data_IF_758361150558
#
_entry.id   IF_758361150558
#
_cell.length_a   1.000
_cell.length_b   1.000
_cell.length_c   1.000
_cell.angle_alpha   90.00
_cell.angle_beta   90.00
_cell.angle_gamma   90.00
#
_symmetry.space_group_name_H-M   'P 1'
#
loop_
_entity.id
_entity.type
_entity.pdbx_description
1 polymer ?
#
# COMPACT_ATOMS: atom_id res chain seq x y z
N UNK A 1 17.37 -10.81 -3.00
CA UNK A 1 17.52 -9.77 -2.51
C UNK A 1 16.56 -9.26 -2.10
N UNK A 2 16.16 -9.40 -0.41
CA UNK A 2 14.87 -8.90 -0.64
C UNK A 2 13.76 -7.61 -0.88
N UNK A 3 15.13 -6.52 -0.49
CA UNK A 3 14.38 -5.07 -1.32
C UNK A 3 14.39 -4.59 -2.97
N UNK A 4 15.15 -5.69 -3.78
CA UNK A 4 14.66 -5.28 -4.89
C UNK A 4 13.79 -5.98 -5.37
N UNK A 5 13.23 -7.08 -5.65
CA UNK A 5 11.99 -8.05 -5.11
C UNK A 5 10.63 -7.02 -4.81
N UNK A 6 10.99 -6.55 -3.44
CA UNK A 6 10.17 -5.59 -3.24
C UNK A 6 9.74 -4.15 -4.08
N UNK A 7 10.83 -3.18 -4.45
CA UNK A 7 10.86 -2.64 -5.45
C UNK A 7 10.24 -2.69 -7.00
N UNK A 8 11.11 -3.56 -7.33
CA UNK A 8 10.25 -4.18 -8.65
C UNK A 8 9.29 -4.39 -8.77
N UNK A 9 8.25 -4.43 -8.01
CA UNK A 9 6.39 -4.58 -7.26
C UNK A 9 5.94 -3.21 -7.62
N UNK A 10 6.87 -2.17 -7.52
CA UNK A 10 6.37 -0.99 -7.07
C UNK A 10 6.75 0.24 -8.27
N UNK A 11 5.61 1.25 -7.85
CA UNK A 11 6.03 2.52 -8.87
C UNK A 11 7.43 2.70 -9.36
N UNK A 12 8.60 2.63 -7.70
CA UNK A 12 9.90 2.59 -8.39
C UNK A 12 10.60 2.25 -9.07
N UNK A 13 10.08 0.54 -10.26
CA UNK A 13 10.43 0.02 -11.11
C UNK A 13 10.50 0.88 -12.38
N UNK A 14 9.36 1.69 -12.66
CA UNK A 14 9.40 2.10 -13.64
C UNK A 14 9.52 3.79 -14.05
N UNK A 15 9.21 4.47 -12.50
CA UNK A 15 9.83 5.88 -12.56
C UNK A 15 11.28 6.17 -13.10
N UNK A 16 11.65 7.45 -14.29
CA UNK A 16 12.70 7.44 -14.74
C UNK A 16 13.55 8.87 -13.71
N UNK A 17 14.62 9.20 -13.59
CA UNK A 17 15.14 10.34 -13.26
C UNK A 17 14.09 11.56 -13.97
N UNK A 18 14.11 11.54 -15.47
CA UNK A 18 13.19 12.80 -15.60
C UNK A 18 11.83 12.80 -14.81
N UNK A 19 10.84 11.49 -15.22
CA UNK A 19 9.62 11.77 -14.55
C UNK A 19 9.99 12.29 -13.36
N UNK A 20 10.71 11.83 -12.31
CA UNK A 20 10.61 12.38 -10.98
C UNK A 20 11.15 14.35 -10.82
N UNK A 21 11.97 14.13 -11.40
CA UNK A 21 12.29 15.88 -11.85
C UNK A 21 11.02 16.50 -12.46
N UNK A 22 9.95 16.04 -13.37
CA UNK A 22 9.33 16.80 -13.72
C UNK A 22 8.53 17.25 -12.68
N UNK A 23 7.43 15.81 -11.90
CA UNK A 23 7.09 15.77 -10.66
C UNK A 23 7.22 16.89 -9.73
N UNK A 24 8.62 17.00 -9.31
CA UNK A 24 9.29 17.88 -8.53
C UNK A 24 8.69 19.45 -8.82
N UNK A 25 9.01 19.92 -10.02
CA UNK A 25 9.10 20.80 -10.85
C UNK A 25 7.30 21.51 -10.77
N UNK A 26 6.37 20.32 -11.06
CA UNK A 26 4.70 20.69 -11.04
C UNK A 26 4.51 20.87 -9.45
N UNK A 27 5.41 19.86 -8.66
CA UNK A 27 5.50 20.46 -7.11
C UNK A 27 5.47 21.55 -6.13
N UNK A 28 6.18 22.59 -7.23
CA UNK A 28 6.86 23.73 -6.47
C UNK A 28 5.30 24.64 -6.77
N UNK A 29 4.22 24.23 -7.75
CA UNK A 29 3.33 25.44 -7.63
C UNK A 29 2.32 24.84 -6.02
N UNK A 30 2.87 24.37 -5.37
CA UNK A 30 1.74 23.63 -4.28
C UNK A 30 3.52 23.65 -3.14
N UNK A 31 3.03 24.47 -2.15
CA UNK A 31 3.68 24.41 -0.60
C UNK A 31 3.85 23.09 -0.01
N UNK A 32 4.72 22.33 -0.54
CA UNK A 32 4.93 20.76 -0.11
C UNK A 32 6.29 20.82 0.33
N UNK A 33 5.97 20.20 1.70
CA UNK A 33 7.13 20.20 1.98
C UNK A 33 9.11 18.89 1.80
N UNK A 34 9.63 19.04 1.34
CA UNK A 34 10.41 17.98 0.89
C UNK A 34 10.03 16.27 0.96
N UNK A 35 10.17 16.12 2.20
CA UNK A 35 9.55 14.82 2.74
C UNK A 35 8.18 14.72 2.43
N UNK A 36 7.23 15.06 2.37
CA UNK A 36 5.62 14.95 1.80
C UNK A 36 5.94 14.81 0.13
N UNK A 37 6.53 15.32 -0.30
CA UNK A 37 6.95 15.22 -1.73
C UNK A 37 7.75 13.63 -1.99
N UNK A 38 8.81 13.55 -1.36
CA UNK A 38 9.64 12.30 -0.94
C UNK A 38 8.20 10.91 -1.34
N UNK A 39 7.25 11.09 0.12
CA UNK A 39 5.98 10.06 0.40
C UNK A 39 4.99 10.13 -0.94
N UNK A 40 4.94 10.94 -1.80
CA UNK A 40 4.03 11.13 -2.84
C UNK A 40 4.76 10.12 -3.64
N UNK A 41 6.04 10.88 -4.08
CA UNK A 41 6.34 9.41 -5.11
C UNK A 41 6.74 8.50 -5.12
N UNK A 42 6.85 7.59 -3.61
CA UNK A 42 7.47 6.23 -3.38
C UNK A 42 5.37 5.78 -3.33
N UNK A 43 4.59 6.41 -2.60
CA UNK A 43 3.25 5.34 -2.54
C UNK A 43 3.02 6.21 -3.83
N UNK A 44 2.89 7.29 -4.13
CA UNK A 44 2.06 7.39 -5.52
C UNK A 44 0.67 6.96 -5.30
N UNK A 45 -0.26 8.49 -4.54
CA UNK A 45 -1.67 8.26 -3.97
C UNK A 45 -2.24 8.75 -5.49
N UNK A 46 -3.45 7.56 -5.19
CA UNK A 46 -4.72 8.01 -6.28
C UNK A 46 -5.62 8.15 -5.75
N UNK A 47 -6.21 8.32 -4.83
CA UNK A 47 -6.99 9.28 -4.10
C UNK A 47 -7.05 10.23 -3.11
N UNK A 48 -7.52 11.11 -2.91
CA UNK A 48 -7.36 12.01 -1.99
C UNK A 48 -7.28 11.66 -0.86
N UNK A 49 -8.01 10.25 0.14
CA UNK A 49 -7.86 10.09 1.18
C UNK A 49 -6.16 9.23 1.28
N UNK A 50 -5.36 8.99 0.40
CA UNK A 50 -4.33 8.43 0.60
C UNK A 50 -2.96 9.79 0.59
N UNK A 51 -4.15 11.16 -0.43
CA UNK A 51 -3.04 12.67 -0.30
C UNK A 51 -3.14 13.47 1.25
N UNK A 52 -4.34 12.85 1.76
CA UNK A 52 -4.39 12.86 3.81
C UNK A 52 -4.00 12.69 4.44
N UNK A 53 -3.45 11.14 4.45
CA UNK A 53 -2.37 10.46 4.96
C UNK A 53 -1.18 11.12 4.97
N UNK A 54 -0.79 11.37 4.27
CA UNK A 54 0.66 11.86 3.51
C UNK A 54 0.92 13.73 4.18
N UNK A 55 0.13 14.24 4.12
CA UNK A 55 0.21 15.73 3.97
C UNK A 55 -0.28 15.97 5.60
N UNK A 56 0.15 16.61 6.25
CA UNK A 56 0.23 16.90 7.85
C UNK A 56 -0.88 17.89 7.45
N UNK A 57 -1.96 17.81 8.18
CA UNK A 57 -2.70 19.37 8.39
C UNK A 57 -3.68 20.04 6.99
N UNK A 58 -3.73 18.56 5.73
CA UNK A 58 -3.69 18.94 4.83
C UNK A 58 -5.15 20.19 4.42
N UNK A 59 -6.20 19.84 5.39
CA UNK A 59 -7.43 20.50 5.03
C UNK A 59 -7.53 21.98 5.57
N UNK A 60 -6.09 22.46 6.47
CA UNK A 60 -5.95 23.91 7.37
C UNK A 60 -4.91 24.05 6.36
N UNK A 61 -4.35 23.90 5.53
CA UNK A 61 -2.77 24.22 4.46
C UNK A 61 -3.65 24.95 3.53
N UNK A 62 -3.75 26.04 3.23
CA UNK A 62 -4.57 26.79 1.87
C UNK A 62 -3.49 26.47 1.12
N UNK A 63 -4.03 26.07 -0.12
CA UNK A 63 -3.31 26.25 -1.45
C UNK A 63 -2.92 25.13 -1.87
N UNK A 64 -3.32 23.98 -1.15
CA UNK A 64 -3.11 22.44 -1.80
C UNK A 64 -4.82 22.10 -2.24
N UNK A 65 -4.71 21.88 -3.56
CA UNK A 65 -6.06 21.23 -4.04
C UNK A 65 -5.66 19.80 -4.15
N UNK A 66 -6.27 18.92 -3.45
CA UNK A 66 -6.18 17.91 -3.42
C UNK A 66 -6.40 16.77 -4.49
N UNK A 67 -7.59 17.37 -5.15
CA UNK A 67 -8.35 16.58 -6.39
C UNK A 67 -7.19 16.81 -7.69
N UNK A 68 -6.75 17.86 -7.51
CA UNK A 68 -5.41 18.34 -8.60
C UNK A 68 -4.61 17.89 -8.41
N UNK A 69 -3.58 17.89 -6.89
CA UNK A 69 -3.30 17.30 -6.93
C UNK A 69 -2.59 15.64 -7.49
N UNK A 70 -3.81 15.12 -7.03
CA UNK A 70 -4.10 13.44 -7.64
C UNK A 70 -4.02 13.38 -8.51
N UNK A 71 -4.71 13.95 -9.44
CA UNK A 71 -4.87 14.51 -10.79
C UNK A 71 -3.40 14.74 -11.41
N UNK A 72 -2.75 15.20 -11.25
CA UNK A 72 -0.80 15.69 -11.22
C UNK A 72 -0.22 14.13 -11.11
N UNK A 73 -0.61 13.75 -9.60
CA UNK A 73 0.14 12.21 -9.95
C UNK A 73 -0.19 11.34 -10.40
N UNK A 74 -1.25 11.30 -10.81
CA UNK A 74 -1.72 10.06 -11.72
C UNK A 74 -1.16 10.69 -13.31
N UNK A 75 -1.05 11.40 -13.57
CA UNK A 75 -0.85 11.91 -15.02
C UNK A 75 0.80 11.97 -15.37
N UNK A 76 1.75 12.14 -14.34
CA UNK A 76 2.85 12.29 -14.08
C UNK A 76 3.92 11.08 -13.91
N UNK A 77 3.03 10.63 -12.72
CA UNK A 77 3.89 9.06 -12.52
C UNK A 77 3.31 7.83 -13.05
N UNK A 78 4.09 7.53 -13.49
CA UNK A 78 3.66 6.07 -13.86
C UNK A 78 2.96 4.84 -13.07
N UNK A 79 2.28 4.51 -13.56
CA UNK A 79 1.37 3.52 -12.41
C UNK A 79 2.31 2.03 -12.34
N UNK A 80 2.50 1.56 -11.27
CA UNK A 80 3.26 0.55 -11.16
C UNK A 80 3.14 -0.60 -12.07
N UNK A 81 3.99 -1.64 -12.37
CA UNK A 81 4.15 -2.81 -13.02
C UNK A 81 2.64 -4.23 -12.73
N UNK A 82 2.38 -3.92 -11.64
CA UNK A 82 1.65 -4.71 -10.88
C UNK A 82 0.09 -4.70 -10.43
N UNK A 83 -0.22 -3.43 -10.86
CA UNK A 83 -1.53 -2.71 -11.33
C UNK A 83 -2.54 -3.85 -12.08
N UNK A 84 -2.71 -4.95 -11.65
CA UNK A 84 -3.31 -5.82 -12.39
C UNK A 84 -4.82 -5.40 -11.29
N UNK A 85 -6.00 -5.00 -11.79
CA UNK A 85 -7.30 -4.53 -11.46
C UNK A 85 -7.40 -5.29 -9.86
N UNK A 86 -7.45 -4.40 -9.19
CA UNK A 86 -7.68 -4.75 -7.55
C UNK A 86 -9.59 -4.61 -7.78
N UNK A 87 -10.28 -5.21 -8.55
CA UNK A 87 -11.88 -5.62 -8.99
C UNK A 87 -12.30 -5.37 -6.99
N UNK A 88 -13.08 -4.60 -6.83
CA UNK A 88 -14.05 -4.29 -5.72
C UNK A 88 -14.85 -5.60 -5.43
N UNK A 89 -13.95 -6.55 -4.88
CA UNK A 89 -14.29 -8.08 -4.25
C UNK A 89 -15.01 -8.31 -2.84
N UNK A 90 -16.44 -7.90 -2.68
CA UNK A 90 -16.93 -7.52 -1.46
C UNK A 90 -16.77 -8.60 -0.34
N UNK A 91 -16.89 -8.06 0.67
CA UNK A 91 -17.04 -9.03 1.98
C UNK A 91 -17.84 -9.76 1.93
N UNK A 92 -17.43 -11.13 3.01
CA UNK A 92 -18.05 -12.02 3.14
C UNK A 92 -16.92 -12.98 4.45
N UNK A 93 -18.12 -12.82 5.71
CA UNK A 93 -17.13 -12.97 6.78
C UNK A 93 -16.97 -14.88 7.10
N UNK A 94 -16.09 -15.51 7.77
CA UNK A 94 -15.98 -16.64 8.59
C UNK A 94 -15.92 -18.02 8.09
N UNK A 95 -15.17 -18.85 8.27
CA UNK A 95 -14.82 -20.25 8.75
C UNK A 95 -13.08 -20.83 9.41
N UNK A 96 -13.31 -20.50 10.57
CA UNK A 96 -12.36 -21.48 11.33
C UNK A 96 -12.99 -23.18 10.94
N UNK A 97 -12.36 -24.02 10.28
CA UNK A 97 -12.18 -25.43 10.34
C UNK A 97 -10.71 -25.55 10.46
N UNK A 98 -10.50 -25.75 12.07
CA UNK A 98 -8.99 -27.00 12.04
C UNK A 98 -9.42 -28.35 12.39
N UNK A 99 -9.05 -28.96 11.25
CA UNK A 99 -9.36 -30.24 11.95
C UNK A 99 -8.03 -31.24 12.49
N UNK A 100 -8.72 -32.18 13.26
CA UNK A 100 -7.99 -33.18 13.95
C UNK A 100 -7.03 -33.51 14.03
N UNK A 101 -6.04 -33.75 14.85
CA UNK A 101 -4.95 -34.35 14.56
C UNK A 101 -5.28 -35.49 15.81
N UNK A 102 -5.15 -36.88 15.30
CA UNK A 102 -5.13 -37.93 15.88
C UNK A 102 -3.85 -38.46 16.68
N UNK A 103 -4.04 -38.03 18.14
CA UNK A 103 -2.81 -38.96 18.68
C UNK A 103 -2.53 -40.21 19.30
N UNK A 104 -1.82 -41.22 18.66
CA UNK A 104 -1.79 -42.53 19.23
C UNK A 104 -0.66 -42.73 19.96
N UNK A 105 -1.24 -42.99 21.20
CA UNK A 105 0.26 -43.65 21.45
C UNK A 105 -1.00 -44.49 23.08
N UNK A 106 -0.52 -45.72 22.89
CA UNK A 106 -0.78 -47.13 23.26
C UNK A 106 -0.32 -47.04 25.05
N UNK A 107 -0.71 -47.71 26.19
CA UNK A 107 -0.62 -48.42 27.09
C UNK A 107 -0.99 -47.55 28.34
N UNK A 108 -1.04 -47.89 29.42
CA UNK A 108 -1.23 -49.20 30.10
C UNK A 108 -2.22 -49.82 31.57
N UNK A 109 -2.41 -51.41 31.56
CA UNK A 109 -3.06 -51.67 32.74
C UNK A 109 -3.68 -50.53 34.12
N UNK A 110 -4.91 -51.12 34.34
CA UNK A 110 -5.37 -51.60 35.92
C UNK A 110 -6.64 -52.16 35.94
N UNK A 111 -6.36 -53.91 36.30
CA UNK A 111 -7.48 -54.56 36.86
C UNK A 111 -8.00 -53.78 37.96
N UNK A 112 -9.30 -53.90 38.19
CA UNK A 112 -10.02 -55.07 39.17
C UNK A 112 -11.31 -54.43 39.28
N UNK A 113 -12.64 -55.41 39.01
CA UNK A 113 -14.09 -54.94 39.15
C UNK A 113 -14.21 -56.02 40.83
N UNK A 114 -15.45 -55.34 41.46
CA UNK A 114 -16.26 -55.82 42.51
C UNK A 114 -15.44 -55.47 43.92
#
# INVERSE_FOLDING_TARGET
MQVYDYLEQTAASVQTRDIVNKFINECKSYDLAPAEILNIINIRPASEVEVYTIIEDCENRSGIDTEKLVETVVQVLPAPPTEMEHDEGAAANEEEAVANEEETADKDQNEVTA
#
